data_IF_747594230529
#
_entry.id   IF_747594230529
#
_cell.length_a   1.000
_cell.length_b   1.000
_cell.length_c   1.000
_cell.angle_alpha   90.00
_cell.angle_beta   90.00
_cell.angle_gamma   90.00
#
_symmetry.space_group_name_H-M   'P 1'
#
loop_
_entity.id
_entity.type
_entity.pdbx_description
1 polymer ?
#
# COMPACT_ATOMS: atom_id res chain seq x y z
N UNK A 1 21.59 -38.00 -4.71
CA UNK A 1 21.94 -36.61 -3.79
C UNK A 1 21.27 -35.74 -5.29
N UNK A 2 20.04 -35.25 -4.45
CA UNK A 2 19.32 -34.02 -5.57
C UNK A 2 18.42 -32.93 -4.34
N UNK A 3 19.09 -32.12 -4.09
CA UNK A 3 18.97 -30.95 -3.13
C UNK A 3 19.60 -29.48 -3.76
N UNK A 4 19.25 -29.48 -4.48
CA UNK A 4 19.13 -28.05 -5.27
C UNK A 4 17.83 -27.33 -5.92
N UNK A 5 17.19 -27.58 -5.00
CA UNK A 5 15.76 -26.56 -5.08
C UNK A 5 16.59 -25.45 -4.19
N UNK A 6 17.00 -24.49 -4.67
CA UNK A 6 16.93 -23.53 -3.94
C UNK A 6 15.96 -22.43 -3.98
N UNK A 7 15.10 -22.62 -2.94
CA UNK A 7 14.13 -21.51 -2.90
C UNK A 7 14.29 -19.95 -3.54
N UNK A 8 13.98 -20.15 -5.17
CA UNK A 8 13.77 -19.36 -6.22
C UNK A 8 12.57 -17.84 -5.49
N UNK A 9 12.57 -17.73 -4.43
CA UNK A 9 12.00 -16.79 -3.97
C UNK A 9 12.38 -15.19 -4.85
N UNK A 10 11.69 -14.64 -5.58
CA UNK A 10 12.19 -13.23 -6.50
C UNK A 10 12.60 -13.01 -5.78
N UNK A 11 14.00 -12.51 -5.86
CA UNK A 11 15.31 -11.44 -5.22
C UNK A 11 15.53 -10.42 -6.08
N UNK A 12 15.20 -10.66 -6.67
CA UNK A 12 14.93 -9.22 -8.49
C UNK A 12 13.67 -8.97 -7.74
N UNK A 13 12.78 -8.83 -7.68
CA UNK A 13 11.25 -8.66 -7.72
C UNK A 13 11.42 -7.85 -6.17
N UNK A 14 12.41 -8.19 -5.48
CA UNK A 14 12.26 -7.76 -4.32
C UNK A 14 13.40 -6.85 -4.12
N UNK A 15 14.50 -7.14 -4.94
CA UNK A 15 15.29 -5.67 -5.22
C UNK A 15 14.54 -4.30 -5.96
N UNK A 16 14.25 -5.21 -7.43
CA UNK A 16 13.47 -3.97 -8.01
C UNK A 16 12.76 -3.02 -7.06
N UNK A 17 11.18 -3.59 -6.30
CA UNK A 17 10.88 -2.99 -5.59
C UNK A 17 11.29 -2.03 -4.17
N UNK A 18 12.12 -2.75 -3.48
CA UNK A 18 13.29 -1.92 -3.03
C UNK A 18 13.14 -0.28 -3.42
N UNK A 19 14.01 -0.93 -4.34
CA UNK A 19 14.74 0.43 -5.24
C UNK A 19 13.92 1.34 -5.30
N UNK A 20 12.72 1.02 -5.71
CA UNK A 20 11.34 1.76 -6.53
C UNK A 20 11.13 2.90 -4.83
N UNK A 21 10.53 2.02 -3.88
CA UNK A 21 10.47 2.18 -2.75
C UNK A 21 11.57 3.94 -2.33
N UNK A 22 13.12 3.09 -2.58
CA UNK A 22 13.93 4.40 -2.48
C UNK A 22 13.94 5.38 -3.00
N UNK A 23 13.37 4.75 -4.28
CA UNK A 23 13.41 6.84 -5.39
C UNK A 23 12.15 7.01 -5.04
N UNK A 24 11.07 6.62 -4.21
CA UNK A 24 9.58 7.48 -3.62
C UNK A 24 10.00 8.25 -2.35
N UNK A 25 11.33 7.28 -1.82
CA UNK A 25 11.44 9.03 -0.34
C UNK A 25 11.83 10.10 -0.98
N UNK A 26 12.14 10.53 -1.90
CA UNK A 26 12.70 11.82 -2.66
C UNK A 26 11.71 12.27 -3.29
N UNK A 27 11.24 13.75 -3.37
CA UNK A 27 10.39 14.27 -3.95
C UNK A 27 10.83 13.96 -6.05
N UNK A 28 12.15 13.98 -6.51
CA UNK A 28 12.48 13.97 -7.39
C UNK A 28 12.51 12.96 -7.97
N UNK A 29 12.47 11.35 -7.22
CA UNK A 29 11.96 10.38 -7.63
C UNK A 29 10.77 9.86 -7.89
N UNK A 30 10.02 10.34 -6.56
CA UNK A 30 8.30 10.51 -6.76
C UNK A 30 7.94 10.95 -8.27
N UNK A 31 8.38 12.25 -8.78
CA UNK A 31 7.90 13.01 -10.02
C UNK A 31 8.11 12.04 -11.08
N UNK A 32 9.69 11.39 -11.24
CA UNK A 32 10.24 10.79 -12.32
C UNK A 32 9.06 9.36 -12.53
N UNK A 33 9.21 8.92 -11.23
CA UNK A 33 8.07 7.39 -11.48
C UNK A 33 6.90 7.76 -12.02
N UNK A 34 5.88 8.81 -11.83
CA UNK A 34 4.60 9.26 -11.98
C UNK A 34 4.86 9.55 -13.75
N UNK A 35 6.08 10.50 -14.25
CA UNK A 35 6.39 10.15 -15.43
C UNK A 35 6.22 8.87 -16.43
N UNK A 36 6.49 7.19 -15.62
CA UNK A 36 5.97 6.27 -16.22
C UNK A 36 5.11 5.47 -15.40
N UNK A 37 3.90 5.40 -16.23
CA UNK A 37 2.54 4.74 -15.65
C UNK A 37 2.70 3.43 -15.82
N UNK A 38 3.48 2.78 -16.63
CA UNK A 38 3.61 1.55 -16.46
C UNK A 38 4.36 0.59 -14.89
N UNK A 39 5.69 1.41 -14.76
CA UNK A 39 6.11 0.76 -13.09
C UNK A 39 5.12 1.62 -12.46
N UNK A 40 4.29 2.47 -12.01
CA UNK A 40 3.42 3.03 -11.01
C UNK A 40 2.03 1.73 -11.07
N UNK A 41 1.67 1.91 -12.01
CA UNK A 41 0.60 0.47 -12.29
C UNK A 41 1.02 -0.76 -11.91
N UNK A 42 1.94 -1.86 -12.16
CA UNK A 42 2.71 -2.73 -11.77
C UNK A 42 3.04 -2.47 -9.83
N UNK A 43 3.50 -1.72 -9.81
CA UNK A 43 3.81 -1.53 -8.39
C UNK A 43 2.43 -1.37 -7.93
N UNK A 44 1.58 -0.72 -7.87
CA UNK A 44 -0.08 -0.79 -7.17
C UNK A 44 -0.47 -2.21 -6.89
N UNK A 45 -0.41 -3.19 -8.42
CA UNK A 45 -0.73 -4.39 -8.60
C UNK A 45 0.03 -5.25 -7.52
N UNK A 46 1.62 -5.01 -7.08
CA UNK A 46 1.46 -6.01 -5.98
C UNK A 46 1.44 -5.65 -4.93
N UNK A 47 0.59 -4.81 -4.40
CA UNK A 47 0.09 -3.99 -2.93
C UNK A 47 -0.52 -5.58 -2.69
N UNK A 48 -0.66 -6.62 -3.31
CA UNK A 48 -1.31 -8.41 -2.97
C UNK A 48 -0.60 -9.06 -2.66
N UNK A 49 0.81 -8.91 -3.29
CA UNK A 49 1.97 -10.35 -3.00
C UNK A 49 1.57 -10.51 -1.77
N UNK A 50 2.19 -11.95 -2.03
CA UNK A 50 1.90 -13.08 -0.87
C UNK A 50 2.88 -13.08 -0.19
N UNK A 51 4.27 -12.73 -0.81
CA UNK A 51 5.45 -12.14 0.34
C UNK A 51 5.59 -11.45 0.65
N UNK A 52 5.42 -11.14 2.31
CA UNK A 52 5.46 -9.93 3.10
C UNK A 52 6.56 -8.91 2.65
N UNK A 53 8.09 -9.51 2.74
CA UNK A 53 8.63 -8.51 2.04
C UNK A 53 8.89 -7.39 1.06
N UNK A 54 8.06 -8.13 -0.40
CA UNK A 54 7.86 -7.61 -1.46
C UNK A 54 6.61 -6.28 -0.69
N UNK A 55 5.72 -7.15 -0.24
CA UNK A 55 4.31 -6.04 0.36
C UNK A 55 4.93 -5.20 0.82
N UNK A 56 5.81 -5.29 1.94
CA UNK A 56 6.19 -4.05 2.94
C UNK A 56 6.75 -3.20 1.76
N UNK A 57 7.73 -3.36 1.09
CA UNK A 57 8.08 -2.37 0.34
C UNK A 57 7.45 -1.86 -0.79
N UNK A 58 6.56 -2.11 -1.37
CA UNK A 58 5.24 -1.91 -2.10
C UNK A 58 4.62 -0.79 -1.44
N UNK A 59 4.23 -0.93 0.02
CA UNK A 59 3.44 -0.40 0.55
C UNK A 59 4.24 0.75 1.41
N UNK A 60 5.55 1.11 1.60
CA UNK A 60 6.21 1.98 1.93
C UNK A 60 6.45 2.78 0.31
N UNK A 61 6.46 2.30 -0.66
CA UNK A 61 6.84 3.34 -1.92
C UNK A 61 5.51 4.23 -2.01
N UNK A 62 4.10 3.27 -1.98
CA UNK A 62 3.24 4.15 -2.03
C UNK A 62 2.65 5.07 -0.72
N UNK A 63 2.88 4.88 0.76
CA UNK A 63 3.02 5.70 1.37
C UNK A 63 3.91 7.16 1.11
N UNK A 64 5.46 6.82 0.12
CA UNK A 64 6.14 8.10 -0.11
C UNK A 64 4.99 8.91 -1.05
N UNK A 65 4.56 8.00 -2.24
CA UNK A 65 3.86 8.42 -3.05
C UNK A 65 2.66 9.16 -2.47
N UNK A 66 1.70 9.02 -1.73
CA UNK A 66 0.25 9.31 -0.96
C UNK A 66 1.04 10.76 -0.40
N UNK A 67 2.10 10.49 0.08
CA UNK A 67 2.13 11.74 1.05
C UNK A 67 2.63 13.12 0.28
N UNK A 68 2.76 12.82 -0.61
CA UNK A 68 3.25 14.06 -2.27
C UNK A 68 1.83 14.49 -2.47
N UNK A 69 1.25 15.08 -2.47
CA UNK A 69 -0.02 16.03 -3.53
C UNK A 69 0.02 16.01 -5.23
N UNK A 70 0.94 15.58 -5.80
CA UNK A 70 1.46 15.97 -7.17
C UNK A 70 1.33 14.19 -7.29
N UNK A 71 1.31 12.99 -6.77
CA UNK A 71 1.19 11.68 -6.67
C UNK A 71 -0.50 11.24 -6.72
N UNK A 72 -0.88 12.17 -6.03
CA UNK A 72 -2.69 11.98 -5.94
C UNK A 72 -3.47 11.53 -7.24
N UNK A 73 -3.44 11.94 -7.76
CA UNK A 73 -4.39 11.68 -9.64
C UNK A 73 -3.65 10.89 -9.72
N UNK A 74 -2.56 10.29 -10.24
CA UNK A 74 -1.91 9.26 -10.73
C UNK A 74 -1.73 8.18 -9.50
N UNK A 75 -2.16 8.18 -8.57
CA UNK A 75 -2.41 7.02 -7.72
C UNK A 75 -4.54 6.87 -7.83
N UNK A 76 -4.70 7.83 -8.27
CA UNK A 76 -6.40 7.78 -8.48
C UNK A 76 -7.27 7.00 -9.50
N UNK A 77 -5.66 6.88 -10.65
CA UNK A 77 -5.97 6.20 -11.87
C UNK A 77 -5.49 4.60 -11.72
N UNK A 78 -5.05 4.45 -10.87
CA UNK A 78 -4.50 2.96 -10.58
C UNK A 78 -5.40 2.03 -9.48
N UNK A 79 -5.28 0.83 -9.64
CA UNK A 79 -5.78 0.10 -8.76
C UNK A 79 -5.55 -0.09 -7.43
N UNK A 80 -4.98 0.94 -7.00
CA UNK A 80 -4.16 1.12 -5.80
C UNK A 80 -5.41 1.02 -4.42
N UNK A 81 -6.31 1.96 -4.57
CA UNK A 81 -7.39 1.89 -3.30
C UNK A 81 -7.50 1.00 -3.22
N UNK A 82 -8.15 0.30 -4.44
CA UNK A 82 -8.71 -1.37 -4.50
C UNK A 82 -7.77 -2.32 -4.03
N UNK A 83 -6.86 -2.12 -4.32
CA UNK A 83 -5.45 -3.03 -3.61
C UNK A 83 -5.08 -2.88 -2.12
N UNK A 84 -5.35 -1.31 -2.29
CA UNK A 84 -5.36 -1.59 -0.25
C UNK A 84 -6.54 -1.75 0.57
N UNK A 85 -8.03 -1.94 0.30
CA UNK A 85 -9.29 -2.17 0.25
C UNK A 85 -9.03 -4.10 1.06
N UNK A 86 -8.76 -4.50 -0.60
CA UNK A 86 -8.72 -6.38 -0.36
C UNK A 86 -7.28 -6.44 0.77
N UNK A 87 -6.18 -5.86 0.91
CA UNK A 87 -5.01 -5.91 1.94
C UNK A 87 -6.10 -5.75 3.07
N UNK A 88 -6.57 -4.73 3.41
CA UNK A 88 -6.94 -4.93 4.92
C UNK A 88 -7.80 -5.81 5.01
N UNK A 89 -9.21 -6.01 3.94
CA UNK A 89 -9.85 -7.22 3.85
C UNK A 89 -9.21 -8.53 4.90
N UNK A 90 -8.07 -8.47 4.12
CA UNK A 90 -7.27 -10.00 4.11
C UNK A 90 -6.64 -9.99 5.28
N UNK A 91 -6.22 -9.07 5.97
CA UNK A 91 -5.24 -8.87 7.08
C UNK A 91 -6.24 -9.23 8.23
N UNK A 92 -7.55 -8.30 8.39
CA UNK A 92 -8.76 -8.81 9.13
C UNK A 92 -9.13 -10.15 9.40
N UNK A 93 -9.52 -10.84 8.17
CA UNK A 93 -9.98 -11.95 7.93
C UNK A 93 -8.94 -13.12 8.54
N UNK A 94 -7.66 -12.76 8.46
CA UNK A 94 -6.26 -12.99 8.94
C UNK A 94 -6.68 -13.28 10.25
N UNK A 95 -6.60 -11.97 11.12
CA UNK A 95 -7.05 -11.76 12.60
C UNK A 95 -8.15 -12.64 13.05
N UNK A 96 -9.02 -12.61 12.19
CA UNK A 96 -10.32 -13.41 12.88
C UNK A 96 -10.53 -14.91 12.99
N UNK A 97 -9.39 -15.39 12.01
CA UNK A 97 -9.10 -16.78 12.08
C UNK A 97 -7.65 -17.28 12.87
N UNK A 98 -7.21 -16.26 13.70
CA UNK A 98 -6.21 -16.43 14.67
C UNK A 98 -4.81 -16.78 14.03
N UNK A 99 -4.76 -16.61 12.78
CA UNK A 99 -3.35 -16.45 12.32
C UNK A 99 -2.56 -15.53 12.84
N UNK A 100 -1.10 -16.22 12.84
CA UNK A 100 -0.17 -15.16 13.82
C UNK A 100 0.44 -14.19 12.99
N UNK A 101 0.26 -12.69 14.41
CA UNK A 101 0.64 -12.01 13.68
C UNK A 101 1.35 -11.64 12.53
N UNK A 102 1.23 -10.88 11.59
CA UNK A 102 2.28 -10.10 10.78
C UNK A 102 3.09 -9.57 11.23
N UNK A 103 4.68 -9.93 11.36
CA UNK A 103 5.39 -9.60 12.37
C UNK A 103 5.99 -8.28 12.26
N UNK A 104 5.84 -7.38 12.93
CA UNK A 104 5.64 -5.67 12.77
C UNK A 104 7.20 -5.64 11.92
N UNK A 105 6.96 -5.00 10.79
CA UNK A 105 8.20 -3.70 10.36
C UNK A 105 8.44 -2.65 10.99
N UNK A 106 9.77 -2.52 11.11
CA UNK A 106 10.27 -1.42 11.82
C UNK A 106 9.18 0.13 11.14
N UNK A 107 8.45 -0.24 10.01
CA UNK A 107 7.13 0.83 9.43
C UNK A 107 6.07 0.18 9.81
N UNK A 108 6.02 -0.21 10.76
CA UNK A 108 4.69 -0.57 11.25
C UNK A 108 3.80 -2.09 10.69
N UNK A 109 2.64 -2.32 10.75
CA UNK A 109 1.89 -3.71 10.35
C UNK A 109 1.50 -3.67 8.45
N UNK A 110 1.32 -4.26 8.16
CA UNK A 110 1.08 -4.10 6.49
C UNK A 110 -0.21 -3.05 6.70
N UNK A 111 -1.73 -3.62 7.73
CA UNK A 111 -2.40 -2.91 7.96
C UNK A 111 -2.16 -1.21 8.09
N UNK A 112 -1.47 -1.55 9.32
CA UNK A 112 -1.61 0.12 9.48
C UNK A 112 -1.13 0.88 8.18
N UNK A 113 0.09 0.48 7.62
CA UNK A 113 0.56 1.15 6.45
C UNK A 113 -0.68 1.22 5.59
N UNK A 114 -1.07 0.62 4.85
CA UNK A 114 -2.14 0.43 4.30
C UNK A 114 -3.37 1.76 4.82
N UNK A 115 -3.84 1.64 5.54
CA UNK A 115 -4.62 2.71 6.00
C UNK A 115 -4.04 4.17 6.34
N UNK A 116 -2.96 3.77 6.76
CA UNK A 116 -1.76 5.18 6.22
C UNK A 116 -1.68 5.94 5.13
N UNK A 117 -2.09 4.98 3.73
CA UNK A 117 -2.33 5.50 2.64
C UNK A 117 -3.39 6.09 2.39
N UNK A 118 -3.93 5.26 2.83
CA UNK A 118 -5.75 5.61 2.63
C UNK A 118 -5.88 7.02 3.26
N UNK A 119 -5.27 7.21 4.55
CA UNK A 119 -5.61 8.50 5.17
C UNK A 119 -5.26 9.41 4.61
N UNK A 120 -3.49 9.45 3.57
CA UNK A 120 -2.84 10.65 3.21
C UNK A 120 -3.96 11.10 1.97
N UNK A 121 -4.51 9.89 1.17
CA UNK A 121 -5.65 9.97 -0.13
C UNK A 121 -6.58 10.46 -0.12
N UNK A 122 -7.30 10.05 1.38
CA UNK A 122 -8.55 10.89 1.86
C UNK A 122 -8.52 12.39 2.08
N UNK A 123 -7.30 12.83 2.65
CA UNK A 123 -6.72 14.34 3.05
C UNK A 123 -6.83 15.07 1.80
N UNK A 124 -6.73 14.52 0.52
CA UNK A 124 -6.18 15.53 -0.52
C UNK A 124 -7.51 15.52 -1.30
N UNK A 125 -8.74 14.56 -1.25
CA UNK A 125 -10.15 14.08 -1.69
C UNK A 125 -10.92 13.77 -0.46
N UNK A 126 -12.10 14.31 0.46
CA UNK A 126 -12.55 13.84 1.39
C UNK A 126 -13.65 13.46 0.42
N UNK A 127 -13.97 13.13 -1.04
CA UNK A 127 -15.17 12.75 -1.11
C UNK A 127 -14.90 11.12 -1.98
N UNK A 128 -13.54 10.77 -2.01
CA UNK A 128 -12.94 9.33 -1.97
C UNK A 128 -13.72 8.63 -0.60
N UNK A 129 -14.02 9.37 0.65
CA UNK A 129 -14.41 9.05 1.99
C UNK A 129 -15.53 8.00 1.78
N UNK A 130 -16.78 8.56 0.67
CA UNK A 130 -17.82 7.54 0.56
C UNK A 130 -17.58 6.73 -0.39
N UNK A 131 -16.57 6.53 -1.31
CA UNK A 131 -16.18 5.04 -1.91
C UNK A 131 -15.44 3.92 -1.20
N UNK A 132 -14.59 4.60 -0.14
CA UNK A 132 -14.01 3.88 1.03
C UNK A 132 -14.68 3.36 1.82
N UNK A 133 -15.95 4.41 2.60
CA UNK A 133 -16.62 3.74 3.51
C UNK A 133 -18.12 2.59 3.06
N UNK A 134 -18.64 2.73 1.71
CA UNK A 134 -18.96 1.56 1.43
C UNK A 134 -18.38 0.45 0.93
N UNK A 135 -16.66 -0.09 0.91
CA UNK A 135 -16.58 -1.23 1.04
C UNK A 135 -16.76 -1.95 2.38
N UNK A 136 -16.70 -3.66 2.59
CA UNK A 136 -16.81 -3.94 3.29
C UNK A 136 -15.94 -4.32 4.47
N UNK A 137 -14.66 -4.22 3.58
CA UNK A 137 -13.32 -3.98 4.41
C UNK A 137 -13.19 -3.14 5.26
N UNK A 138 -14.06 -1.99 5.61
CA UNK A 138 -13.77 -0.77 6.01
C UNK A 138 -14.91 -0.84 7.17
N UNK A 139 -15.67 -1.73 7.17
CA UNK A 139 -16.79 -1.74 7.96
C UNK A 139 -15.78 -1.66 9.83
N UNK A 140 -16.80 -0.88 10.49
CA UNK A 140 -16.09 -0.50 11.92
C UNK A 140 -14.70 0.28 11.71
N UNK A 141 -14.65 0.43 10.87
CA UNK A 141 -13.39 1.52 10.63
C UNK A 141 -13.82 3.14 10.29
N UNK A 142 -15.08 3.15 10.44
CA UNK A 142 -15.83 4.41 10.09
C UNK A 142 -15.11 6.03 10.91
N UNK A 143 -15.19 6.06 12.09
CA UNK A 143 -13.92 6.98 12.83
C UNK A 143 -13.54 7.25 12.35
N UNK A 144 -12.41 5.76 12.26
CA UNK A 144 -10.99 6.20 12.16
C UNK A 144 -10.43 7.24 10.07
N UNK A 145 -11.43 6.93 9.38
CA UNK A 145 -11.60 7.13 8.15
C UNK A 145 -12.19 8.57 8.20
N UNK A 146 -13.19 8.88 8.77
CA UNK A 146 -13.60 10.28 9.43
C UNK A 146 -13.14 11.02 9.52
N UNK A 147 -12.20 10.99 10.56
CA UNK A 147 -11.20 11.70 11.07
C UNK A 147 -9.84 11.89 10.38
N UNK A 148 -9.81 11.05 9.80
CA UNK A 148 -8.21 10.99 8.43
C UNK A 148 -9.05 12.48 7.37
N UNK A 149 -10.07 12.26 7.13
CA UNK A 149 -10.94 13.48 5.95
C UNK A 149 -10.62 14.58 6.61
N UNK A 150 -10.98 14.73 8.06
CA UNK A 150 -11.37 15.89 8.66
C UNK A 150 -10.05 16.96 9.23
N UNK A 151 -9.20 16.20 9.13
CA UNK A 151 -7.63 16.18 9.72
C UNK A 151 -7.10 17.65 8.99
N UNK A 152 -7.98 18.76 8.15
CA UNK A 152 -7.91 19.99 7.36
C UNK A 152 -7.31 21.33 8.19
N UNK A 153 -6.93 21.48 9.74
CA UNK A 153 -7.08 22.21 10.55
C UNK A 153 -5.34 22.29 10.84
#
# INVERSE_FOLDING_TARGET
>A
ACAMMADERPTWLLGGVSLISRFCASRGGRLALLQLPGPLLSLCELVRHHAPPIRAAVLRALLGLSSDPTSYFALLNTPAIQGLLELIEGERLDEERGAPPTTPSESGTPLAQALQVLHHLLRHDPALLALVLDHPATEGMEFTLKMAAEKQC
#
